data_IF_317998134688
#
_entry.id   IF_317998134688
#
_cell.length_a   1.000
_cell.length_b   1.000
_cell.length_c   1.000
_cell.angle_alpha   90.00
_cell.angle_beta   90.00
_cell.angle_gamma   90.00
#
_symmetry.space_group_name_H-M   'P 1'
#
loop_
_entity.id
_entity.type
_entity.pdbx_description
1 polymer ?
#
# COMPACT_ATOMS: atom_id res chain seq x y z
N UNK A 1 12.68 -24.16 21.86
CA UNK A 1 11.36 -23.50 22.71
C UNK A 1 10.13 -23.24 21.36
N UNK A 2 9.65 -23.79 20.93
CA UNK A 2 8.82 -24.04 19.53
C UNK A 2 7.58 -23.09 19.69
N UNK A 3 7.47 -22.23 19.44
CA UNK A 3 6.18 -21.39 19.10
C UNK A 3 5.07 -21.76 18.30
N UNK A 4 4.48 -22.72 19.09
CA UNK A 4 3.03 -23.49 18.11
C UNK A 4 2.46 -22.14 18.13
N UNK A 5 2.57 -22.07 16.07
CA UNK A 5 1.45 -21.25 15.95
C UNK A 5 0.00 -21.98 15.57
N UNK A 6 -0.50 -22.06 16.57
CA UNK A 6 -1.98 -22.17 16.06
C UNK A 6 -2.57 -20.90 16.39
N UNK A 7 -2.27 -20.51 14.41
CA UNK A 7 -3.63 -19.56 13.83
C UNK A 7 -4.92 -20.25 13.78
N UNK A 8 -5.71 -19.46 14.98
CA UNK A 8 -7.26 -19.83 15.19
C UNK A 8 -7.59 -19.85 13.83
N UNK A 9 -8.50 -20.92 13.67
CA UNK A 9 -8.72 -21.25 12.20
C UNK A 9 -10.47 -19.83 11.88
N UNK A 10 -10.57 -19.55 12.88
CA UNK A 10 -11.62 -18.31 12.78
C UNK A 10 -10.94 -17.40 12.06
N UNK A 11 -9.80 -17.55 11.86
CA UNK A 11 -8.88 -15.93 11.07
C UNK A 11 -9.42 -16.07 9.58
N UNK A 12 -9.27 -17.55 8.99
CA UNK A 12 -9.66 -17.96 7.77
C UNK A 12 -10.97 -17.72 7.06
N UNK A 13 -11.94 -17.74 8.13
CA UNK A 13 -13.60 -17.24 8.24
C UNK A 13 -13.98 -15.76 8.27
N UNK A 14 -13.12 -15.16 9.29
CA UNK A 14 -13.19 -13.70 8.97
C UNK A 14 -12.69 -12.98 7.70
N UNK A 15 -11.38 -13.60 7.53
CA UNK A 15 -10.68 -13.17 6.21
C UNK A 15 -11.63 -13.83 5.00
N UNK A 16 -12.46 -14.43 4.57
CA UNK A 16 -13.42 -14.72 3.62
C UNK A 16 -14.19 -14.04 3.73
N UNK A 17 -15.12 -14.07 5.29
CA UNK A 17 -16.21 -12.43 4.94
C UNK A 17 -15.86 -11.26 4.82
N UNK A 18 -14.39 -10.73 4.81
CA UNK A 18 -14.19 -9.54 5.08
C UNK A 18 -13.96 -9.15 3.10
N UNK A 19 -13.38 -10.33 2.74
CA UNK A 19 -12.83 -10.26 1.40
C UNK A 19 -14.31 -10.38 0.57
N UNK A 20 -15.21 -10.94 0.60
CA UNK A 20 -17.12 -11.20 0.09
C UNK A 20 -17.59 -9.88 0.25
N UNK A 21 -17.11 -9.33 1.75
CA UNK A 21 -18.11 -8.34 2.22
C UNK A 21 -17.86 -6.93 0.94
N UNK A 22 -16.08 -6.93 0.64
CA UNK A 22 -15.40 -5.81 -0.04
C UNK A 22 -15.59 -6.13 -1.85
N UNK A 23 -15.27 -7.38 -1.59
CA UNK A 23 -15.67 -7.52 -3.32
C UNK A 23 -17.34 -7.20 -4.02
N UNK A 24 -18.20 -7.68 -3.52
CA UNK A 24 -19.57 -7.58 -2.92
C UNK A 24 -19.76 -5.83 -3.63
N UNK A 25 -18.89 -4.79 -2.63
CA UNK A 25 -19.18 -3.24 -2.50
C UNK A 25 -18.44 -2.77 -3.41
N UNK A 26 -17.05 -3.55 -3.81
CA UNK A 26 -16.11 -2.29 -4.27
C UNK A 26 -15.70 -3.36 -6.01
N UNK A 27 -16.06 -4.42 -6.03
CA UNK A 27 -15.95 -5.32 -7.65
C UNK A 27 -15.81 -4.28 -8.90
N UNK A 28 -17.02 -3.35 -8.97
CA UNK A 28 -17.18 -2.11 -9.98
C UNK A 28 -16.68 -1.27 -9.49
N UNK A 29 -15.44 -0.79 -8.93
CA UNK A 29 -15.00 0.25 -8.03
C UNK A 29 -12.98 -0.11 -8.17
N UNK A 30 -12.90 -1.27 -8.58
CA UNK A 30 -11.64 -2.08 -8.22
C UNK A 30 -11.19 -2.85 -9.15
N UNK A 31 -10.30 -2.63 -10.18
CA UNK A 31 -9.47 -3.65 -11.42
C UNK A 31 -9.04 -4.61 -11.08
N UNK A 32 -8.15 -4.42 -9.76
CA UNK A 32 -7.37 -5.41 -9.35
C UNK A 32 -8.11 -5.52 -8.22
N UNK A 33 -8.40 -7.32 -8.17
CA UNK A 33 -8.79 -7.84 -7.24
C UNK A 33 -7.55 -7.76 -5.96
N UNK A 34 -6.61 -8.17 -6.22
CA UNK A 34 -5.82 -8.06 -5.20
C UNK A 34 -4.95 -6.74 -4.23
N UNK A 35 -5.82 -5.56 -4.74
CA UNK A 35 -5.88 -4.79 -3.38
C UNK A 35 -7.12 -4.72 -2.41
N UNK A 36 -8.39 -5.90 -2.87
CA UNK A 36 -9.53 -6.06 -1.61
C UNK A 36 -8.61 -7.35 -0.61
N UNK A 37 -8.24 -8.15 -1.73
CA UNK A 37 -7.17 -9.28 -0.75
C UNK A 37 -6.08 -8.74 0.36
N UNK A 38 -5.44 -8.07 -0.33
CA UNK A 38 -4.61 -7.00 0.77
C UNK A 38 -5.52 -6.28 2.03
N UNK A 39 -6.41 -5.03 1.52
CA UNK A 39 -7.07 -4.65 2.17
C UNK A 39 -7.94 -6.10 3.36
N UNK A 40 -8.66 -6.80 3.65
CA UNK A 40 -8.53 -8.04 4.30
C UNK A 40 -7.54 -8.34 5.20
N UNK A 41 -6.50 -8.46 4.62
CA UNK A 41 -5.18 -9.29 5.32
C UNK A 41 -4.63 -8.34 6.10
N UNK A 42 -4.87 -7.01 5.90
CA UNK A 42 -4.29 -6.01 6.58
C UNK A 42 -5.37 -6.37 8.16
N UNK A 43 -6.79 -6.14 8.14
CA UNK A 43 -7.68 -6.25 9.00
C UNK A 43 -6.97 -7.50 10.03
N UNK A 44 -7.20 -8.28 9.55
CA UNK A 44 -6.88 -9.71 10.05
C UNK A 44 -5.39 -9.80 10.81
N UNK A 45 -4.29 -8.77 9.89
CA UNK A 45 -3.55 -8.75 10.58
C UNK A 45 -3.03 -7.87 11.80
N UNK A 46 -3.53 -6.60 11.85
CA UNK A 46 -3.71 -5.80 12.73
C UNK A 46 -5.33 -6.31 13.82
N UNK A 47 -5.90 -7.24 13.98
CA UNK A 47 -7.02 -7.79 14.39
C UNK A 47 -7.86 -6.90 14.78
N UNK A 48 -8.01 -6.09 13.75
CA UNK A 48 -9.57 -4.54 14.22
C UNK A 48 -10.69 -4.88 13.39
N UNK A 49 -11.61 -5.01 13.86
CA UNK A 49 -12.80 -5.38 13.30
C UNK A 49 -13.32 -4.70 12.17
N UNK A 50 -13.36 -5.34 11.31
CA UNK A 50 -13.90 -4.68 9.69
C UNK A 50 -15.15 -3.86 10.22
N UNK A 51 -15.61 -2.84 9.35
CA UNK A 51 -16.86 -2.26 9.04
C UNK A 51 -16.76 -1.89 7.42
N UNK A 52 -17.99 -2.64 6.86
CA UNK A 52 -18.00 -2.13 5.65
C UNK A 52 -18.26 0.02 5.07
N UNK A 53 -18.86 0.26 5.89
CA UNK A 53 -19.47 1.53 5.70
C UNK A 53 -17.98 2.65 6.42
N UNK A 54 -17.68 2.11 7.87
CA UNK A 54 -16.59 2.67 7.96
C UNK A 54 -15.37 3.08 7.26
N UNK A 55 -14.95 1.83 6.65
CA UNK A 55 -13.88 1.56 5.55
C UNK A 55 -14.21 2.53 4.02
N UNK A 56 -15.47 2.48 3.65
CA UNK A 56 -15.98 3.43 2.50
C UNK A 56 -15.83 4.50 2.84
N UNK A 57 -16.45 4.97 4.07
CA UNK A 57 -15.89 6.80 4.48
C UNK A 57 -14.82 7.26 4.71
N UNK A 58 -13.65 6.27 5.26
CA UNK A 58 -12.30 6.86 5.16
C UNK A 58 -12.27 6.55 3.50
N UNK A 59 -12.30 5.77 2.76
CA UNK A 59 -11.77 5.55 1.31
C UNK A 59 -12.13 6.76 0.59
N UNK A 60 -13.78 7.17 0.52
CA UNK A 60 -13.98 8.24 -0.41
C UNK A 60 -13.55 9.68 0.13
N UNK A 61 -13.27 9.95 1.60
CA UNK A 61 -13.00 10.90 2.26
C UNK A 61 -11.72 11.36 2.15
N UNK A 62 -10.66 10.27 1.41
CA UNK A 62 -9.23 10.31 0.75
C UNK A 62 -9.21 10.96 -0.50
N UNK A 63 -10.17 9.97 -1.16
CA UNK A 63 -10.32 10.35 -2.54
C UNK A 63 -10.95 11.75 -2.34
N UNK A 64 -12.18 12.70 -1.71
CA UNK A 64 -12.45 13.70 -1.49
C UNK A 64 -10.95 14.73 -1.05
N UNK A 65 -10.35 14.29 -0.63
CA UNK A 65 -8.74 15.55 0.34
C UNK A 65 -8.09 15.44 -0.93
N UNK A 66 -7.59 14.03 -1.31
CA UNK A 66 -6.18 14.08 -2.69
C UNK A 66 -6.87 14.93 -3.92
N UNK A 67 -5.06 15.48 -3.77
CA UNK A 67 -5.20 16.41 -5.23
C UNK A 67 -5.81 15.41 -6.97
N UNK A 68 -6.57 15.93 -7.76
CA UNK A 68 -6.86 15.66 -8.88
C UNK A 68 -6.02 14.96 -9.50
N UNK A 69 -4.31 15.00 -9.29
CA UNK A 69 -3.49 13.75 -9.75
C UNK A 69 -2.97 12.63 -8.77
N UNK A 70 -3.16 12.45 -8.02
CA UNK A 70 -2.94 11.57 -7.17
C UNK A 70 -3.04 10.36 -6.93
N UNK A 71 -2.11 9.55 -6.69
CA UNK A 71 -2.51 8.01 -6.77
C UNK A 71 -3.61 7.55 -5.47
N UNK A 72 -3.89 8.48 -5.09
CA UNK A 72 -5.07 8.42 -3.79
C UNK A 72 -6.48 8.80 -4.07
N UNK A 73 -6.57 9.10 -5.56
CA UNK A 73 -7.90 9.16 -6.06
C UNK A 73 -8.33 8.15 -6.31
N UNK A 74 -7.43 6.63 -7.22
CA UNK A 74 -7.20 5.35 -8.19
C UNK A 74 -7.80 4.39 -6.68
N UNK A 75 -6.79 3.06 -7.16
CA UNK A 75 -7.21 2.23 -6.49
C UNK A 75 -6.42 1.81 -5.23
N UNK A 76 -4.83 2.52 -5.29
CA UNK A 76 -4.40 2.74 -4.18
C UNK A 76 -5.11 3.10 -2.55
N UNK A 77 -6.03 3.91 -2.93
CA UNK A 77 -7.17 4.69 -1.97
C UNK A 77 -7.60 3.81 -0.63
N UNK A 78 -7.47 2.54 -1.51
CA UNK A 78 -8.49 1.34 -0.40
C UNK A 78 -7.13 0.80 0.75
N UNK A 79 -6.31 0.61 0.15
CA UNK A 79 -5.02 0.61 0.85
C UNK A 79 -4.84 1.37 1.93
N UNK A 80 -4.59 2.30 1.16
CA UNK A 80 -4.15 3.68 2.81
C UNK A 80 -5.35 3.57 3.20
N UNK A 81 -6.42 3.57 2.96
CA UNK A 81 -7.64 3.46 4.00
C UNK A 81 -7.79 2.57 4.70
N UNK A 82 -7.27 1.39 4.20
CA UNK A 82 -7.15 -0.05 5.79
C UNK A 82 -5.79 0.41 6.25
N UNK A 83 -5.04 1.13 5.82
CA UNK A 83 -3.81 0.91 6.74
C UNK A 83 -4.12 2.31 7.94
N UNK A 84 -4.65 3.44 7.61
CA UNK A 84 -5.01 4.68 8.43
C UNK A 84 -5.98 3.46 8.66
N UNK A 85 -7.17 3.20 9.06
CA UNK A 85 -7.71 2.69 9.66
C UNK A 85 -7.61 1.51 10.87
N UNK A 86 -7.31 0.65 10.25
CA UNK A 86 -5.86 -0.51 11.08
C UNK A 86 -4.68 -0.24 12.07
N UNK A 87 -4.87 1.26 11.95
CA UNK A 87 -3.65 2.08 13.11
C UNK A 87 -3.72 3.08 14.06
N UNK A 88 -4.95 3.72 13.59
CA UNK A 88 -5.46 4.84 14.06
C UNK A 88 -7.12 4.58 14.76
N UNK A 89 -7.58 4.87 15.68
CA UNK A 89 -9.10 5.53 16.19
C UNK A 89 -9.55 6.19 14.87
N UNK A 90 -8.42 7.64 14.78
CA UNK A 90 -9.39 8.43 14.05
C UNK A 90 -8.60 8.36 12.67
N UNK A 91 -8.57 7.35 11.51
CA UNK A 91 -8.23 7.77 10.24
C UNK A 91 -8.48 8.98 9.73
N UNK A 92 -9.67 10.14 9.85
CA UNK A 92 -9.19 11.06 8.86
C UNK A 92 -8.46 12.40 9.70
N UNK A 93 -8.34 12.26 10.93
CA UNK A 93 -7.35 13.04 11.48
C UNK A 93 -5.93 12.75 10.80
N UNK A 94 -5.47 11.68 11.07
CA UNK A 94 -4.36 11.21 10.60
C UNK A 94 -4.01 11.59 9.20
N UNK A 95 -4.75 11.62 8.35
CA UNK A 95 -5.01 12.04 6.85
C UNK A 95 -4.09 13.18 6.79
N UNK A 96 -4.25 13.90 7.02
CA UNK A 96 -3.30 15.00 6.89
C UNK A 96 -2.44 15.59 7.75
N UNK A 97 -2.12 14.63 8.61
CA UNK A 97 -0.74 13.98 9.20
C UNK A 97 -0.28 13.11 7.76
N UNK A 98 -0.64 12.30 7.56
CA UNK A 98 0.23 11.44 6.80
C UNK A 98 0.75 12.14 5.41
N UNK A 99 -0.36 12.99 4.65
CA UNK A 99 0.26 13.84 3.61
C UNK A 99 0.96 15.16 3.91
N UNK A 100 0.87 15.55 4.79
CA UNK A 100 2.51 16.51 5.43
C UNK A 100 3.50 15.75 6.17
N UNK A 101 3.76 14.49 5.90
CA UNK A 101 4.92 13.23 6.23
C UNK A 101 5.44 12.95 4.30
N UNK A 102 4.35 13.22 3.56
CA UNK A 102 4.80 12.59 2.25
C UNK A 102 5.36 13.69 1.34
N UNK A 103 4.74 15.16 1.80
CA UNK A 103 4.98 16.37 1.45
C UNK A 103 6.36 16.79 1.68
N UNK A 104 7.04 16.27 2.89
CA UNK A 104 8.46 16.70 3.83
C UNK A 104 9.53 15.88 3.02
N UNK A 105 8.87 14.46 2.44
CA UNK A 105 9.55 13.64 1.80
C UNK A 105 9.94 13.62 0.67
N UNK A 106 8.76 14.46 -0.10
CA UNK A 106 9.26 15.16 -1.29
C UNK A 106 9.82 16.18 -1.38
N UNK A 107 10.09 17.04 -0.77
CA UNK A 107 11.21 18.25 -0.21
C UNK A 107 12.06 18.11 0.44
N UNK A 108 12.65 16.76 0.93
CA UNK A 108 13.62 15.87 1.34
C UNK A 108 14.33 15.11 -0.21
N UNK A 109 13.37 15.41 -0.96
CA UNK A 109 14.18 15.20 -2.81
C UNK A 109 13.68 13.61 -3.16
N UNK A 110 12.92 13.50 -2.41
CA UNK A 110 11.99 11.55 -2.48
C UNK A 110 11.19 11.67 -3.98
N UNK A 111 11.09 10.89 -4.77
CA UNK A 111 10.48 11.35 -6.00
C UNK A 111 9.06 10.57 -5.63
N UNK A 112 8.02 11.66 -6.21
CA UNK A 112 6.80 11.68 -6.21
C UNK A 112 6.25 10.25 -7.08
N UNK A 113 6.08 8.89 -5.84
CA UNK A 113 5.66 8.16 -6.17
C UNK A 113 5.16 7.06 -5.26
N UNK A 114 4.46 5.95 -5.51
CA UNK A 114 3.53 5.22 -4.42
C UNK A 114 4.68 4.41 -3.44
N UNK A 115 5.75 4.03 -3.63
CA UNK A 115 6.97 4.57 -2.83
C UNK A 115 7.21 5.48 -1.66
N UNK A 116 7.04 6.41 -1.91
CA UNK A 116 6.78 7.64 -1.02
C UNK A 116 5.84 7.79 0.16
N UNK A 117 4.86 7.71 -0.79
CA UNK A 117 3.28 7.52 0.03
C UNK A 117 3.51 6.34 1.03
N UNK A 118 4.28 4.76 0.64
CA UNK A 118 4.67 3.81 1.75
C UNK A 118 5.44 4.42 2.79
N UNK A 119 6.31 5.13 2.50
CA UNK A 119 7.35 5.71 3.34
C UNK A 119 6.62 6.62 4.29
N UNK A 120 5.66 7.70 3.92
CA UNK A 120 5.41 8.48 4.60
C UNK A 120 4.26 7.69 5.85
N UNK A 121 3.58 6.63 5.58
CA UNK A 121 2.63 5.44 6.36
C UNK A 121 3.69 5.12 7.50
N UNK A 122 4.96 4.53 7.21
CA UNK A 122 5.54 4.02 7.74
C UNK A 122 6.50 5.34 8.91
N UNK A 123 6.55 6.22 8.45
CA UNK A 123 6.81 7.57 9.41
C UNK A 123 5.42 7.69 10.65
N UNK A 124 4.48 7.82 10.13
CA UNK A 124 3.29 7.98 10.96
C UNK A 124 2.88 7.02 12.07
N UNK A 125 3.15 5.80 11.43
CA UNK A 125 2.76 4.52 12.22
C UNK A 125 4.27 4.06 13.09
N UNK A 126 5.44 4.60 12.95
CA UNK A 126 6.20 4.23 13.64
C UNK A 126 6.06 5.37 14.96
N UNK A 127 6.07 5.20 15.98
CA UNK A 127 6.22 6.14 17.42
C UNK A 127 7.43 6.81 17.35
N UNK A 128 8.18 7.13 16.48
CA UNK A 128 9.88 7.44 16.10
C UNK A 128 9.74 9.12 16.64
N UNK A 129 9.89 9.30 17.50
CA UNK A 129 10.12 10.72 18.07
C UNK A 129 11.51 11.42 17.22
N UNK A 130 11.87 11.30 16.43
CA UNK A 130 13.32 11.56 15.80
C UNK A 130 12.67 11.62 14.07
N UNK A 131 11.39 12.10 13.47
CA UNK A 131 12.06 11.72 11.76
C UNK A 131 12.58 12.24 11.28
N UNK A 132 13.52 13.08 11.23
CA UNK A 132 14.65 13.92 11.02
C UNK A 132 15.96 12.26 10.95
N UNK A 133 16.16 11.28 11.72
CA UNK A 133 16.47 9.69 11.47
C UNK A 133 15.83 8.66 10.90
N UNK A 134 14.59 9.42 11.23
CA UNK A 134 13.45 8.07 9.98
C UNK A 134 13.97 8.55 9.09
N UNK A 135 13.58 9.44 8.25
CA UNK A 135 13.65 10.21 6.55
C UNK A 135 15.10 9.68 5.98
N UNK A 136 16.30 9.72 6.76
CA UNK A 136 17.41 9.39 6.79
C UNK A 136 17.72 8.12 6.23
N UNK A 137 17.49 7.00 7.15
CA UNK A 137 17.01 5.88 7.24
C UNK A 137 16.54 5.14 5.74
N UNK A 138 15.16 5.67 5.93
CA UNK A 138 14.18 5.18 4.58
C UNK A 138 14.86 5.67 3.46
N UNK A 139 15.26 6.98 3.30
CA UNK A 139 16.58 7.12 2.00
C UNK A 139 17.53 5.85 1.88
N UNK A 140 18.42 5.80 3.32
CA UNK A 140 18.96 4.62 2.84
C UNK A 140 18.69 3.22 2.67
N UNK A 141 17.59 3.10 3.01
CA UNK A 141 16.60 1.70 2.95
C UNK A 141 16.55 1.57 0.97
N UNK A 142 15.91 3.11 0.63
CA UNK A 142 15.72 3.17 -0.44
C UNK A 142 16.79 3.11 -1.44
N UNK A 143 17.91 3.82 -1.36
CA UNK A 143 19.09 3.62 -2.03
C UNK A 143 19.59 2.51 -2.28
N UNK A 144 19.84 1.59 -0.80
CA UNK A 144 20.08 0.16 -0.81
C UNK A 144 19.07 -0.40 -1.90
N UNK A 145 18.35 -0.36 -2.00
CA UNK A 145 16.84 -1.09 -2.53
C UNK A 145 16.76 -0.87 -4.49
N UNK A 146 17.18 0.33 -3.81
CA UNK A 146 18.05 1.06 -5.78
C UNK A 146 19.25 0.50 -6.53
N UNK A 147 20.01 0.44 -5.75
CA UNK A 147 21.50 -0.49 -5.84
C UNK A 147 21.55 -1.77 -6.29
N UNK A 148 21.02 -2.21 -4.89
CA UNK A 148 20.94 -3.87 -5.31
C UNK A 148 19.72 -4.60 -6.49
N UNK A 149 18.42 -4.16 -6.35
CA UNK A 149 17.58 -3.87 -7.00
C UNK A 149 16.81 -2.92 -8.05
N UNK A 150 17.64 -2.35 -9.13
CA UNK A 150 16.89 -2.03 -10.15
C UNK A 150 16.11 -1.82 -11.08
N UNK A 151 15.72 -3.71 -10.63
CA UNK A 151 14.70 -4.50 -11.62
C UNK A 151 13.79 -4.24 -10.89
N UNK A 152 13.30 -4.22 -9.63
CA UNK A 152 12.46 -3.93 -8.52
C UNK A 152 11.50 -2.38 -8.64
N UNK A 153 12.36 -1.54 -8.80
CA UNK A 153 11.40 -0.24 -8.86
C UNK A 153 11.59 0.25 -9.68
N UNK A 154 12.22 0.15 -11.28
CA UNK A 154 11.63 0.95 -12.65
C UNK A 154 10.35 0.64 -13.48
N UNK A 155 9.82 1.99 -13.23
CA UNK A 155 8.80 2.01 -14.14
C UNK A 155 9.38 1.26 -15.65
N UNK A 156 9.29 0.11 -16.00
CA UNK A 156 9.02 -0.11 -17.81
C UNK A 156 8.73 -1.74 -17.71
N UNK A 157 7.77 -1.88 -18.69
CA UNK A 157 7.69 -3.42 -19.70
C UNK A 157 8.93 -4.00 -20.50
N UNK A 158 9.79 -2.85 -20.03
CA UNK A 158 10.76 -3.40 -20.98
C UNK A 158 11.60 -4.88 -21.41
N UNK A 159 11.69 -5.92 -20.12
CA UNK A 159 11.60 -7.05 -20.21
C UNK A 159 11.21 -7.76 -21.41
N UNK A 160 10.02 -7.84 -21.36
CA UNK A 160 9.14 -8.51 -21.91
C UNK A 160 9.72 -8.71 -23.99
N UNK A 161 10.30 -7.25 -23.69
CA UNK A 161 10.20 -6.87 -25.62
C UNK A 161 11.97 -7.50 -25.81
N UNK A 162 12.50 -7.44 -25.19
CA UNK A 162 13.74 -8.87 -24.72
C UNK A 162 13.34 -10.44 -25.19
N UNK A 163 12.45 -10.47 -25.16
CA UNK A 163 12.51 -11.87 -25.08
C UNK A 163 11.65 -12.34 -26.69
N UNK A 164 10.89 -11.44 -27.01
CA UNK A 164 9.80 -11.19 -28.71
C UNK A 164 11.22 -11.37 -29.41
N UNK A 165 12.10 -10.84 -29.09
CA UNK A 165 13.57 -10.69 -30.42
C UNK A 165 14.09 -11.78 -30.39
N UNK A 166 14.15 -12.83 -29.18
CA UNK A 166 14.73 -13.96 -29.43
C UNK A 166 14.28 -15.15 -30.43
N UNK A 167 12.27 -14.94 -30.21
CA UNK A 167 11.83 -16.33 -30.65
C UNK A 167 11.72 -16.45 -32.27
N UNK A 168 11.73 -14.74 -33.17
CA UNK A 168 12.02 -14.66 -35.11
C UNK A 168 12.88 -15.34 -35.48
N UNK A 169 14.11 -15.13 -34.48
CA UNK A 169 15.70 -15.58 -35.38
C UNK A 169 15.71 -17.53 -35.18
N UNK A 170 14.85 -17.60 -34.63
CA UNK A 170 14.54 -19.49 -34.53
C UNK A 170 13.70 -19.84 -35.32
N UNK A 171 12.84 -19.20 -36.37
CA UNK A 171 11.84 -19.85 -37.27
C UNK A 171 12.81 -19.41 -38.86
N UNK A 172 13.36 -18.87 -39.03
CA UNK A 172 14.10 -18.28 -40.41
C UNK A 172 15.28 -19.15 -40.56
N UNK A 173 15.66 -20.51 -40.14
CA UNK A 173 16.72 -21.02 -40.05
C UNK A 173 16.56 -22.38 -39.98
#
# INVERSE_FOLDING_TARGET
>A
MEVHMEKPKNNMERYTQIYSELRERFRWKVSDQSVLMMVASLYISNNRSFDIERFNDVAEYIKNQSGLFSPLRSQSRFTFAALLDTRFENPKEMFPVFIAAYDELVSGGFSKNIFTYIAAMLLITTDAKDLGSLSKRARSIYKKMREEHLFLTGHSDYRLRSCWHKTTDRLMN
#
